data_IF_252831764656
#
_entry.id   IF_252831764656
#
_cell.length_a   1.000
_cell.length_b   1.000
_cell.length_c   1.000
_cell.angle_alpha   90.00
_cell.angle_beta   90.00
_cell.angle_gamma   90.00
#
_symmetry.space_group_name_H-M   'P 1'
#
loop_
_entity.id
_entity.type
_entity.pdbx_description
1 polymer ?
#
# COMPACT_ATOMS: atom_id res chain seq x y z
N UNK A 1 -13.43 -8.30 4.35
CA UNK A 1 -12.49 -7.46 3.59
C UNK A 1 -11.27 -8.05 3.48
N UNK A 2 -10.22 -7.76 2.74
CA UNK A 2 -8.87 -8.36 2.38
C UNK A 2 -7.70 -7.24 1.87
N UNK A 3 -7.25 -6.46 1.98
CA UNK A 3 -6.50 -5.54 0.97
C UNK A 3 -4.90 -6.01 1.86
N UNK A 4 -4.10 -6.16 0.63
CA UNK A 4 -2.14 -7.00 0.74
C UNK A 4 -1.68 -5.95 -0.25
N UNK A 5 -0.45 -5.45 -0.17
CA UNK A 5 0.49 -4.84 -0.45
C UNK A 5 1.82 -5.08 -0.01
N UNK A 6 2.64 -5.57 -1.01
CA UNK A 6 4.36 -5.59 -0.82
C UNK A 6 4.94 -7.09 -0.90
N UNK A 7 5.80 -7.06 -0.85
CA UNK A 7 7.27 -8.48 -1.01
C UNK A 7 6.54 -9.71 -0.88
N UNK A 8 6.04 -9.46 0.53
CA UNK A 8 5.09 -11.22 0.91
C UNK A 8 3.82 -10.83 0.76
N UNK A 9 3.18 -10.08 0.45
CA UNK A 9 1.77 -9.78 0.63
C UNK A 9 0.49 -10.93 0.09
N UNK A 10 1.44 -11.98 -0.97
CA UNK A 10 0.95 -13.00 -1.58
C UNK A 10 0.22 -14.12 -0.36
N UNK A 11 1.71 -14.15 0.49
CA UNK A 11 2.25 -15.05 1.04
C UNK A 11 1.56 -14.57 2.97
N UNK A 12 0.96 -13.69 3.26
CA UNK A 12 0.47 -13.12 4.37
C UNK A 12 -1.09 -12.93 4.01
N UNK A 13 -1.56 -12.56 2.62
CA UNK A 13 -2.85 -13.04 1.99
C UNK A 13 -3.55 -14.33 1.84
N UNK A 14 -2.62 -15.23 1.77
CA UNK A 14 -2.78 -16.79 1.40
C UNK A 14 -3.01 -17.48 3.65
N UNK A 15 -2.25 -17.05 4.20
CA UNK A 15 -2.16 -17.75 5.26
C UNK A 15 -3.11 -17.03 5.94
N UNK A 16 -3.66 -15.70 5.87
CA UNK A 16 -4.66 -15.19 6.74
C UNK A 16 -6.24 -16.17 5.89
N UNK A 17 -6.58 -16.19 4.66
CA UNK A 17 -7.26 -16.50 4.25
C UNK A 17 -7.60 -18.13 4.84
N UNK A 18 -6.68 -19.13 5.08
CA UNK A 18 -6.23 -20.45 5.49
C UNK A 18 -7.02 -20.01 6.88
N UNK A 19 -6.58 -19.34 7.75
CA UNK A 19 -6.62 -18.85 9.38
C UNK A 19 -8.27 -18.39 9.17
N UNK A 20 -9.07 -17.54 8.26
CA UNK A 20 -10.13 -16.88 8.30
C UNK A 20 -10.88 -17.77 7.56
N UNK A 21 -10.33 -19.00 7.21
CA UNK A 21 -11.50 -19.98 6.09
C UNK A 21 -12.22 -19.32 5.15
N UNK A 22 -12.70 -18.35 5.03
CA UNK A 22 -12.97 -17.15 3.81
C UNK A 22 -12.95 -15.66 3.96
N UNK A 23 -12.93 -14.65 2.79
CA UNK A 23 -12.98 -13.47 2.93
C UNK A 23 -13.84 -12.91 2.12
N UNK A 24 -14.39 -12.06 2.29
CA UNK A 24 -15.84 -11.71 1.11
C UNK A 24 -15.12 -11.16 -0.10
N UNK A 25 -14.20 -10.62 -0.38
CA UNK A 25 -13.86 -10.08 -1.41
C UNK A 25 -11.91 -10.05 -0.84
N UNK A 26 -11.12 -9.98 -1.83
CA UNK A 26 -9.89 -9.05 -1.34
C UNK A 26 -8.70 -8.75 -2.60
N UNK A 27 -7.83 -7.80 -2.38
CA UNK A 27 -6.87 -7.46 -3.43
C UNK A 27 -5.69 -7.42 -2.49
N UNK A 28 -4.96 -8.50 -3.61
CA UNK A 28 -3.46 -8.17 -3.52
C UNK A 28 -2.30 -7.68 -4.82
N UNK A 29 -1.70 -7.31 -3.98
CA UNK A 29 -0.48 -6.12 -4.67
C UNK A 29 0.91 -6.64 -4.47
N UNK A 30 1.55 -7.43 -5.42
CA UNK A 30 2.71 -7.53 -5.38
C UNK A 30 3.40 -7.63 -6.18
N UNK A 31 4.82 -8.06 -5.75
CA UNK A 31 6.05 -7.82 -7.13
C UNK A 31 5.73 -9.02 -7.81
N UNK A 32 6.15 -8.20 -9.05
CA UNK A 32 6.30 -9.83 -10.34
C UNK A 32 7.09 -11.16 -9.82
N UNK A 33 6.74 -12.19 -10.65
CA UNK A 33 6.89 -13.02 -9.83
C UNK A 33 6.64 -13.60 -8.26
N UNK A 34 6.21 -13.13 -7.75
CA UNK A 34 5.75 -13.26 -6.21
C UNK A 34 4.19 -13.91 -5.70
N UNK A 35 3.56 -13.91 -7.31
CA UNK A 35 2.47 -14.36 -6.73
C UNK A 35 2.29 -16.10 -7.34
N UNK A 36 2.03 -17.40 -6.27
CA UNK A 36 2.61 -18.63 -6.28
C UNK A 36 1.20 -19.77 -6.34
N UNK A 37 -0.05 -18.60 -6.78
CA UNK A 37 -0.82 -19.73 -7.16
C UNK A 37 -2.57 -18.67 -6.74
N UNK A 38 -4.01 -18.98 -6.75
CA UNK A 38 -4.91 -18.25 -6.55
C UNK A 38 -5.42 -18.36 -5.31
N UNK A 39 -5.68 -18.01 -4.82
CA UNK A 39 -6.32 -17.41 -3.50
C UNK A 39 -7.29 -17.23 -3.11
N UNK A 40 -8.58 -18.31 -2.77
CA UNK A 40 -9.90 -18.03 -2.71
C UNK A 40 -10.68 -16.54 -2.31
N UNK A 41 -11.23 -16.11 -2.98
CA UNK A 41 -12.17 -14.55 -2.75
C UNK A 41 -11.38 -13.40 -3.18
N UNK A 42 -9.98 -13.71 -3.78
CA UNK A 42 -8.86 -12.82 -3.30
C UNK A 42 -8.19 -12.92 -5.10
N UNK A 43 -7.98 -11.47 -5.66
CA UNK A 43 -7.88 -11.09 -6.93
C UNK A 43 -6.06 -10.44 -6.93
N UNK A 44 -4.95 -11.31 -7.26
CA UNK A 44 -3.93 -11.19 -7.11
C UNK A 44 -3.19 -10.51 -8.48
N UNK A 45 -2.18 -9.23 -8.12
CA UNK A 45 -2.02 -8.43 -8.76
C UNK A 45 -0.42 -8.63 -8.49
N UNK A 46 0.59 -8.24 -9.69
CA UNK A 46 1.96 -7.70 -9.82
C UNK A 46 2.20 -6.44 -10.29
N UNK A 47 3.30 -6.07 -9.88
CA UNK A 47 3.38 -4.67 -10.07
C UNK A 47 4.94 -4.40 -9.79
N UNK A 48 5.40 -3.48 -10.21
CA UNK A 48 6.72 -2.85 -10.53
C UNK A 48 7.49 -2.45 -9.02
N UNK A 49 8.75 -2.44 -8.99
CA UNK A 49 9.23 -2.68 -7.36
C UNK A 49 10.90 -2.52 -7.74
N UNK A 50 11.61 -1.54 -7.63
CA UNK A 50 11.09 -0.41 -6.64
C UNK A 50 10.38 1.35 -7.19
N UNK A 51 10.38 1.22 -8.33
CA UNK A 51 9.84 1.61 -8.93
C UNK A 51 8.62 1.63 -9.45
N UNK A 52 6.87 2.49 -9.13
CA UNK A 52 5.68 2.00 -9.19
C UNK A 52 5.31 2.21 -10.74
N UNK A 53 4.54 1.51 -11.18
CA UNK A 53 3.98 1.38 -12.56
C UNK A 53 2.92 1.27 -12.97
N UNK A 54 1.95 1.55 -13.87
CA UNK A 54 0.94 1.47 -14.09
C UNK A 54 0.38 -0.04 -13.93
N UNK A 55 1.00 -1.33 -13.92
CA UNK A 55 0.12 -2.21 -13.12
C UNK A 55 -0.04 -1.96 -11.44
N UNK A 56 0.85 -1.74 -10.71
CA UNK A 56 0.70 -1.20 -9.64
C UNK A 56 -0.63 -0.04 -9.39
N UNK A 57 -0.44 1.14 -10.57
CA UNK A 57 -1.53 2.03 -9.81
C UNK A 57 -3.14 1.33 -10.57
N UNK A 58 -3.05 0.73 -11.35
CA UNK A 58 -4.42 -0.12 -11.12
C UNK A 58 -5.08 -1.20 -10.70
N UNK A 59 -4.57 -1.62 -9.91
CA UNK A 59 -4.02 -2.81 -8.67
C UNK A 59 -4.57 -2.05 -7.85
N UNK A 60 -3.88 -1.34 -7.20
CA UNK A 60 -3.94 -0.30 -6.43
C UNK A 60 -5.81 0.69 -6.23
N UNK A 61 -6.43 0.74 -7.49
CA UNK A 61 -7.23 1.43 -8.23
C UNK A 61 -8.44 0.10 -7.42
N UNK A 62 -8.14 -0.97 -8.24
CA UNK A 62 -9.09 -2.60 -7.23
C UNK A 62 -9.25 -3.01 -6.13
N UNK A 63 -8.25 -1.89 -5.22
CA UNK A 63 -8.12 -2.00 -3.60
C UNK A 63 -9.15 -0.85 -3.28
N UNK A 64 -9.28 0.63 -4.04
CA UNK A 64 -9.99 1.49 -3.61
C UNK A 64 -10.92 1.23 -3.78
N UNK A 65 -11.72 0.79 -4.90
CA UNK A 65 -13.22 0.17 -5.88
C UNK A 65 -13.41 -0.78 -4.71
N UNK A 66 -12.65 -1.98 -3.89
CA UNK A 66 -13.14 -3.11 -3.11
C UNK A 66 -13.74 -2.66 -2.15
N UNK A 67 -13.32 -1.28 -1.48
CA UNK A 67 -13.18 -0.64 0.09
C UNK A 67 -14.50 0.76 -0.57
N UNK A 68 -15.07 1.09 -1.38
CA UNK A 68 -15.71 1.60 -1.31
C UNK A 68 -17.60 1.41 -0.40
N UNK A 69 -17.57 2.25 -0.69
CA UNK A 69 -19.36 2.17 0.21
C UNK A 69 -19.14 1.54 1.48
N UNK A 70 -18.18 0.96 2.05
CA UNK A 70 -18.52 0.24 3.26
C UNK A 70 -18.88 0.88 4.70
N UNK A 71 -20.03 -0.11 5.69
CA UNK A 71 -20.20 0.71 7.12
C UNK A 71 -19.58 0.34 7.62
N UNK A 72 -20.06 1.09 8.94
CA UNK A 72 -19.34 0.49 10.36
C UNK A 72 -19.37 -0.89 10.84
N UNK A 73 -20.36 -1.61 10.18
CA UNK A 73 -20.42 -3.16 10.19
C UNK A 73 -19.27 -3.95 9.44
N UNK A 74 -18.46 -2.90 8.88
CA UNK A 74 -17.79 -4.10 7.63
C UNK A 74 -16.07 -3.81 8.65
N UNK A 75 -15.62 -4.59 7.77
CA UNK A 75 -14.13 -4.72 8.79
C UNK A 75 -13.00 -5.81 7.18
N UNK A 76 -12.12 -4.31 7.11
CA UNK A 76 -10.41 -4.19 5.85
C UNK A 76 -9.53 -5.13 7.21
N UNK A 77 -9.45 -5.98 6.57
CA UNK A 77 -7.69 -6.95 7.29
C UNK A 77 -6.61 -6.37 6.38
N UNK A 78 -5.97 -5.42 6.35
CA UNK A 78 -5.05 -4.42 5.61
C UNK A 78 -3.34 -5.12 6.05
N UNK A 79 -2.99 -6.12 4.91
CA UNK A 79 -1.43 -6.84 5.28
C UNK A 79 -0.68 -5.98 4.42
N UNK A 80 0.71 -5.23 5.17
CA UNK A 80 1.81 -4.63 4.86
C UNK A 80 3.04 -5.52 5.14
N UNK A 81 4.03 -5.00 3.90
CA UNK A 81 5.25 -5.60 4.02
C UNK A 81 6.22 -5.17 3.25
N UNK A 82 7.25 -4.73 3.52
CA UNK A 82 8.61 -4.37 2.87
C UNK A 82 8.25 -4.46 0.87
N UNK A 83 8.62 -2.77 0.68
CA UNK A 83 8.44 -2.32 -0.90
C UNK A 83 7.06 -2.23 -1.20
N UNK A 84 6.19 -2.04 0.11
CA UNK A 84 4.57 -1.33 -0.41
C UNK A 84 4.61 0.14 -1.30
N UNK A 85 5.25 1.24 -0.30
CA UNK A 85 5.41 2.30 -1.12
C UNK A 85 5.30 2.07 -2.38
N UNK A 86 6.11 1.46 -3.13
CA UNK A 86 5.71 1.05 -4.33
C UNK A 86 4.99 0.55 -4.90
N UNK A 87 4.66 -0.47 -4.83
CA UNK A 87 3.48 -1.77 -5.18
C UNK A 87 2.12 -1.13 -4.24
N UNK A 88 1.95 -0.41 -3.45
CA UNK A 88 0.53 0.36 -3.11
C UNK A 88 0.54 1.92 -3.35
N UNK A 89 0.44 2.50 -4.89
CA UNK A 89 0.04 3.86 -4.97
C UNK A 89 -1.16 4.29 -5.91
N UNK A 90 -1.89 5.03 -5.17
CA UNK A 90 -2.70 5.79 -6.51
C UNK A 90 -2.02 7.28 -6.14
N UNK A 91 -1.38 7.99 -7.78
CA UNK A 91 -0.78 8.99 -7.84
C UNK A 91 -1.96 10.27 -7.77
N UNK A 92 -1.28 11.12 -7.34
CA UNK A 92 -2.02 12.51 -7.43
C UNK A 92 -1.52 13.62 -9.08
N UNK A 93 -0.33 13.34 -9.51
CA UNK A 93 0.39 13.45 -10.55
C UNK A 93 0.26 12.63 -11.62
N UNK A 94 0.39 12.98 -12.80
CA UNK A 94 0.53 11.63 -14.02
C UNK A 94 1.09 10.99 -13.21
N UNK A 95 1.25 9.23 -13.53
CA UNK A 95 1.69 8.41 -13.32
C UNK A 95 3.53 8.40 -13.77
N UNK A 96 3.46 8.96 -15.00
CA UNK A 96 4.94 8.91 -16.13
C UNK A 96 5.89 10.27 -14.49
N UNK A 97 5.24 11.33 -14.68
CA UNK A 97 5.70 12.33 -13.59
C UNK A 97 6.00 11.53 -12.26
N UNK A 98 5.21 10.83 -11.28
CA UNK A 98 5.43 9.76 -10.54
C UNK A 98 6.78 9.30 -10.10
N UNK A 99 6.86 8.39 -11.11
CA UNK A 99 7.88 8.01 -11.67
C UNK A 99 8.79 8.02 -11.98
N UNK A 100 9.28 9.52 -12.25
CA UNK A 100 10.26 10.02 -12.65
C UNK A 100 10.76 10.48 -11.41
N UNK A 101 10.10 11.22 -10.46
CA UNK A 101 10.26 11.61 -9.01
C UNK A 101 10.86 10.51 -8.49
N UNK A 102 9.89 9.48 -8.20
CA UNK A 102 10.38 8.72 -7.71
C UNK A 102 12.17 7.98 -7.73
N UNK A 103 11.95 8.08 -9.79
CA UNK A 103 13.45 7.52 -9.67
C UNK A 103 14.24 8.58 -9.25
N UNK A 104 14.49 9.66 -9.77
CA UNK A 104 15.44 11.00 -8.92
C UNK A 104 15.74 11.04 -7.18
N UNK A 105 14.29 10.68 -6.74
CA UNK A 105 14.36 10.65 -4.91
C UNK A 105 15.80 9.28 -4.87
N UNK A 106 15.06 7.99 -5.05
CA UNK A 106 16.39 7.14 -4.86
C UNK A 106 18.04 7.40 -5.64
N UNK A 107 17.81 7.77 -6.19
CA UNK A 107 19.39 8.42 -7.06
C UNK A 107 19.98 9.27 -6.59
N UNK A 108 18.87 10.23 -5.22
CA UNK A 108 19.55 11.04 -4.60
C UNK A 108 20.54 11.21 -3.54
N UNK A 109 19.96 10.07 -2.91
CA UNK A 109 20.76 9.56 -1.56
C UNK A 109 19.93 10.23 -0.43
N UNK A 110 18.38 10.62 -0.60
CA UNK A 110 17.54 10.93 0.31
C UNK A 110 17.20 9.37 1.12
N UNK A 111 17.28 10.16 2.57
CA UNK A 111 16.89 9.01 3.75
C UNK A 111 15.46 8.79 3.59
N UNK A 112 14.66 7.62 4.32
CA UNK A 112 13.47 7.08 4.02
C UNK A 112 12.51 8.37 4.79
N UNK A 113 13.38 9.39 5.29
CA UNK A 113 12.14 10.44 6.02
C UNK A 113 12.08 11.08 5.36
N UNK A 114 13.22 11.42 4.14
CA UNK A 114 12.56 12.64 2.97
C UNK A 114 12.51 12.38 2.16
N UNK A 115 12.08 10.76 1.40
CA UNK A 115 11.79 10.40 0.45
C UNK A 115 10.41 10.39 0.70
N UNK A 116 9.52 9.26 1.97
CA UNK A 116 8.54 9.35 2.35
C UNK A 116 7.48 11.16 2.78
N UNK A 117 8.17 11.77 3.11
CA UNK A 117 7.92 12.94 3.29
C UNK A 117 6.94 13.55 1.88
N UNK A 118 8.03 13.62 0.54
CA UNK A 118 7.52 13.39 -0.21
C UNK A 118 6.30 12.70 -0.71
N UNK A 119 6.55 11.51 -0.98
CA UNK A 119 5.82 10.74 -1.37
C UNK A 119 4.41 11.19 -1.02
N UNK A 120 4.31 10.85 0.36
CA UNK A 120 3.00 11.49 0.80
C UNK A 120 1.82 12.20 0.16
N UNK A 121 2.85 13.75 -0.41
CA UNK A 121 2.10 14.56 -0.80
C UNK A 121 1.45 14.51 -2.41
N UNK A 122 2.05 13.20 -2.74
CA UNK A 122 1.96 12.92 -4.39
C UNK A 122 0.71 11.56 -4.64
N UNK A 123 0.57 11.01 -3.33
CA UNK A 123 -0.11 9.68 -2.98
C UNK A 123 -1.64 10.27 -2.65
N UNK A 124 -2.46 9.62 -3.22
CA UNK A 124 -3.95 9.13 -2.64
C UNK A 124 -4.28 8.46 -1.80
N UNK A 125 -3.22 7.21 -1.34
CA UNK A 125 -3.61 6.16 -0.61
C UNK A 125 -2.47 6.27 0.65
N UNK A 126 -1.34 6.92 0.75
CA UNK A 126 -0.52 6.66 1.82
C UNK A 126 -0.44 8.08 2.93
N UNK A 127 0.16 8.06 4.11
CA UNK A 127 0.09 9.40 5.41
C UNK A 127 -1.56 8.73 5.90
N UNK A 128 -2.04 7.83 6.20
CA UNK A 128 -3.09 7.22 6.30
C UNK A 128 -4.40 7.43 5.52
N UNK A 129 -4.49 7.90 4.29
CA UNK A 129 -5.58 8.26 3.11
C UNK A 129 -6.54 6.55 2.74
N UNK A 130 -5.55 5.72 2.92
CA UNK A 130 -6.10 4.60 2.96
C UNK A 130 -7.45 3.88 4.05
N UNK A 131 -6.83 4.14 5.05
CA UNK A 131 -7.99 4.14 6.15
C UNK A 131 -8.98 5.03 6.19
N UNK A 132 -8.26 6.35 5.19
CA UNK A 132 -10.07 7.26 5.75
C UNK A 132 -10.30 6.74 4.27
N UNK A 133 -10.19 6.42 3.38
CA UNK A 133 -11.08 5.44 2.07
C UNK A 133 -11.86 4.42 2.48
N UNK A 134 -11.61 3.82 3.84
CA UNK A 134 -12.57 2.22 4.24
C UNK A 134 -13.78 3.16 5.54
N UNK A 135 -13.05 4.46 5.78
CA UNK A 135 -14.39 4.65 6.36
C UNK A 135 -15.64 4.65 6.14
N UNK A 136 -16.70 4.11 7.01
CA UNK A 136 -17.03 3.96 8.58
C UNK A 136 -16.31 2.44 9.14
N UNK A 137 -15.52 1.25 8.20
CA UNK A 137 -15.40 0.40 7.93
C UNK A 137 -14.33 0.38 9.44
N UNK A 138 -13.78 -1.15 9.47
CA UNK A 138 -12.77 -0.85 11.26
C UNK A 138 -11.78 -1.19 10.09
N UNK A 139 -10.45 -0.95 10.58
CA UNK A 139 -9.39 -1.29 9.34
C UNK A 139 -8.70 -2.26 11.07
N UNK A 140 -7.73 -3.07 10.65
CA UNK A 140 -7.29 -3.94 11.22
C UNK A 140 -6.04 -3.99 10.01
N UNK A 141 -4.50 -3.38 10.73
CA UNK A 141 -3.64 -3.65 9.84
C UNK A 141 -2.38 -4.28 10.38
N UNK A 142 -2.01 -5.19 9.97
CA UNK A 142 -0.85 -6.70 10.34
C UNK A 142 0.27 -5.87 9.39
N UNK A 143 1.56 -5.70 9.94
CA UNK A 143 2.92 -5.06 9.30
C UNK A 143 4.14 -5.92 9.50
N UNK A 144 4.45 -6.34 8.60
CA UNK A 144 5.56 -7.34 8.26
C UNK A 144 6.88 -5.88 8.11
N UNK A 145 7.72 -5.58 8.98
CA UNK A 145 8.56 -4.86 8.77
C UNK A 145 9.67 -5.14 8.56
N UNK A 146 10.20 -4.30 7.41
CA UNK A 146 11.86 -4.81 6.72
C UNK A 146 12.73 -3.57 7.84
N UNK A 147 12.39 -2.71 8.26
CA UNK A 147 13.04 -1.42 9.15
C UNK A 147 13.33 -1.42 10.33
N UNK A 148 14.31 -0.96 10.58
CA UNK A 148 15.05 -1.04 12.11
C UNK A 148 13.90 0.03 12.91
N UNK A 149 13.51 -0.16 14.33
CA UNK A 149 12.88 0.40 15.02
C UNK A 149 11.05 0.57 14.31
N UNK A 150 10.76 -0.53 13.92
CA UNK A 150 9.07 -0.50 12.80
C UNK A 150 8.02 0.92 12.92
N UNK A 151 8.95 1.73 12.49
CA UNK A 151 8.22 2.55 12.07
C UNK A 151 7.21 2.99 11.73
N UNK A 152 5.86 2.49 11.83
CA UNK A 152 4.63 2.28 10.83
C UNK A 152 4.16 3.35 9.90
N UNK A 153 4.47 4.54 10.33
CA UNK A 153 4.76 6.07 9.08
C UNK A 153 5.39 5.58 8.25
N UNK A 154 6.62 4.76 8.35
CA UNK A 154 7.62 4.87 7.62
C UNK A 154 7.36 3.70 6.43
N UNK A 155 6.85 2.29 6.80
CA UNK A 155 6.79 1.28 6.45
C UNK A 155 5.56 1.20 5.58
N UNK A 156 5.47 0.80 3.71
CA UNK A 156 4.90 1.25 3.09
C UNK A 156 4.34 2.65 2.90
N UNK A 157 5.32 3.90 3.52
CA UNK A 157 4.54 5.25 3.49
C UNK A 157 3.25 5.39 4.34
N UNK A 158 3.15 4.48 5.34
CA UNK A 158 2.00 4.68 6.68
C UNK A 158 0.46 4.52 5.73
N UNK A 159 0.24 4.08 5.00
CA UNK A 159 -1.29 4.20 4.24
C UNK A 159 -2.55 3.74 5.76
N UNK A 160 -2.33 3.73 6.35
CA UNK A 160 -2.93 3.67 7.76
C UNK A 160 -2.75 4.01 8.99
N UNK A 161 -1.44 5.14 8.61
CA UNK A 161 -1.23 5.76 9.93
C UNK A 161 -1.14 7.32 9.47
N UNK A 162 -1.98 7.89 10.58
CA UNK A 162 -1.47 9.13 10.35
C UNK A 162 -0.77 9.98 10.28
N UNK A 163 -0.47 11.13 8.90
CA UNK A 163 0.65 11.57 8.93
C UNK A 163 1.31 12.71 9.53
N UNK A 164 2.10 12.84 9.82
CA UNK A 164 2.51 14.23 10.96
C UNK A 164 3.36 15.05 10.18
N UNK A 165 3.80 14.72 8.56
CA UNK A 165 4.77 15.65 8.54
C UNK A 165 3.50 16.96 7.26
N UNK A 166 4.48 17.82 7.26
CA UNK A 166 3.93 18.96 6.31
C UNK A 166 4.48 19.33 4.81
N UNK A 167 3.82 20.22 4.35
CA UNK A 167 4.19 20.21 2.77
C UNK A 167 5.11 21.65 2.88
N UNK A 168 5.57 21.84 4.29
CA UNK A 168 6.46 22.56 4.56
C UNK A 168 7.84 22.28 3.96
N UNK A 169 7.64 20.87 5.20
CA UNK A 169 8.83 20.02 5.37
C UNK A 169 9.30 19.30 3.70
N UNK A 170 8.05 18.80 2.57
CA UNK A 170 8.60 18.69 2.03
C UNK A 170 8.86 19.46 0.68
N UNK A 171 9.07 20.47 0.61
CA UNK A 171 9.27 21.65 0.03
C UNK A 171 11.23 22.24 0.24
N UNK A 172 11.31 21.73 1.73
CA UNK A 172 12.83 22.13 2.35
C UNK A 172 13.74 21.65 1.85
#
# INVERSE_FOLDING_TARGET
>A
LLVAAGKAAWQMAHAAVETLGRVDGGVVVTKYGHVKGEIPGVTCYEAGHPVPDANGFAATQKALELVQGLTAGDTVLFLLSGGGSALFEQPLVPGAELQDITSQLLASGADIVEMNTIRKRLSGVKGGRFAQRCAPAQVFSIVLSDILGDPLDMIASGPAVPDTSTCAQALA
#
